data_IF_435242482530
#
_entry.id   IF_435242482530
#
_cell.length_a   1.000
_cell.length_b   1.000
_cell.length_c   1.000
_cell.angle_alpha   90.00
_cell.angle_beta   90.00
_cell.angle_gamma   90.00
#
_symmetry.space_group_name_H-M   'P 1'
#
loop_
_entity.id
_entity.type
_entity.pdbx_description
1 polymer ?
#
# COMPACT_ATOMS: atom_id res chain seq x y z
N UNK A 1 13.86 -22.66 38.52
CA UNK A 1 12.90 -22.23 37.51
C UNK A 1 13.07 -21.31 36.62
N UNK A 2 13.79 -21.77 35.21
CA UNK A 2 13.19 -20.90 33.96
C UNK A 2 13.73 -21.18 33.08
N UNK A 3 12.29 -21.04 32.64
CA UNK A 3 11.68 -22.06 31.75
C UNK A 3 10.16 -21.47 31.28
N UNK A 4 10.31 -19.86 30.84
CA UNK A 4 8.52 -19.28 30.66
C UNK A 4 8.46 -18.55 29.93
N UNK A 5 9.78 -17.53 29.11
CA UNK A 5 10.08 -16.62 28.57
C UNK A 5 10.50 -16.94 26.70
N UNK A 6 10.46 -18.14 26.55
CA UNK A 6 10.66 -18.41 24.92
C UNK A 6 9.05 -18.79 24.44
N UNK A 7 8.08 -19.29 25.03
CA UNK A 7 6.36 -19.06 24.16
C UNK A 7 6.31 -18.00 23.87
N UNK A 8 6.32 -17.40 24.88
CA UNK A 8 5.24 -16.16 24.70
C UNK A 8 5.97 -15.12 23.53
N UNK A 9 7.31 -15.09 23.55
CA UNK A 9 8.03 -14.41 21.79
C UNK A 9 7.49 -14.96 21.08
N UNK A 10 7.10 -16.47 20.45
CA UNK A 10 7.01 -17.24 19.21
C UNK A 10 5.56 -17.23 19.25
N UNK A 11 4.25 -16.53 19.68
CA UNK A 11 3.03 -16.46 20.14
C UNK A 11 3.13 -14.64 19.08
N UNK A 12 3.57 -13.69 19.63
CA UNK A 12 3.67 -12.33 19.50
C UNK A 12 4.37 -12.39 17.82
N UNK A 13 5.58 -12.82 17.66
CA UNK A 13 6.42 -12.96 16.29
C UNK A 13 5.38 -13.27 15.03
N UNK A 14 4.57 -14.38 15.55
CA UNK A 14 3.93 -15.08 14.70
C UNK A 14 2.55 -14.68 14.39
N UNK A 15 2.08 -13.49 15.40
CA UNK A 15 0.59 -12.36 14.90
C UNK A 15 1.23 -10.90 14.45
N UNK A 16 2.60 -11.14 14.33
CA UNK A 16 3.12 -9.89 13.61
C UNK A 16 3.15 -10.02 12.39
N UNK A 17 3.97 -11.23 12.05
CA UNK A 17 3.97 -11.50 11.00
C UNK A 17 2.81 -11.49 9.84
N UNK A 18 1.45 -12.97 10.83
CA UNK A 18 0.20 -12.83 9.71
C UNK A 18 -0.42 -11.69 9.40
N UNK A 19 -0.51 -10.40 10.36
CA UNK A 19 -0.97 -9.15 10.48
C UNK A 19 -0.57 -8.46 9.31
N UNK A 20 0.66 -8.50 8.92
CA UNK A 20 1.52 -7.60 8.34
C UNK A 20 0.90 -7.93 6.77
N UNK A 21 1.45 -9.52 6.56
CA UNK A 21 0.58 -10.03 5.35
C UNK A 21 -0.81 -9.71 4.96
N UNK A 22 -1.40 -9.60 5.94
CA UNK A 22 -3.13 -9.64 5.87
C UNK A 22 -3.24 -7.82 5.69
N UNK A 23 -2.42 -6.55 5.95
CA UNK A 23 -2.68 -5.49 5.37
C UNK A 23 -1.66 -5.13 4.64
N UNK A 24 -0.52 -6.10 3.90
CA UNK A 24 -0.05 -5.94 2.46
C UNK A 24 -1.54 -6.50 1.45
N UNK A 25 -2.07 -7.95 1.94
CA UNK A 25 -3.21 -7.93 0.67
C UNK A 25 -4.30 -7.21 0.71
N UNK A 26 -5.05 -6.32 2.06
CA UNK A 26 -5.88 -4.86 1.88
C UNK A 26 -5.36 -4.17 1.32
N UNK A 27 -4.22 -3.80 1.31
CA UNK A 27 -3.70 -2.62 0.16
C UNK A 27 -3.76 -3.07 -0.83
N UNK A 28 -3.72 -3.92 -1.62
CA UNK A 28 -3.59 -4.32 -2.80
C UNK A 28 -5.01 -4.46 -3.60
N UNK A 29 -5.80 -5.45 -2.62
CA UNK A 29 -6.55 -5.35 -2.19
C UNK A 29 -7.72 -3.74 -2.79
N UNK A 30 -7.66 -2.60 -1.90
CA UNK A 30 -8.32 -1.55 -2.11
C UNK A 30 -7.57 -0.96 -3.03
N UNK A 31 -6.04 -0.89 -3.01
CA UNK A 31 -5.33 -0.14 -4.56
C UNK A 31 -5.95 -0.73 -5.93
N UNK A 32 -6.18 -1.87 -5.98
CA UNK A 32 -7.42 -2.27 -7.09
C UNK A 32 -8.47 -2.22 -7.30
N UNK A 33 -9.28 -1.41 -6.48
CA UNK A 33 -10.30 -1.18 -6.26
C UNK A 33 -10.62 0.72 -6.96
N UNK A 34 -9.59 1.43 -6.77
CA UNK A 34 -9.12 2.67 -7.11
C UNK A 34 -8.67 2.85 -8.26
N UNK A 35 -8.06 1.59 -8.90
CA UNK A 35 -7.66 2.27 -10.41
C UNK A 35 -9.11 2.33 -11.35
N UNK A 36 -9.04 2.77 -12.53
CA UNK A 36 -9.93 3.33 -13.24
C UNK A 36 -10.54 1.94 -13.74
N UNK A 37 -12.18 2.38 -13.76
CA UNK A 37 -12.67 1.14 -14.36
C UNK A 37 -12.74 0.89 -15.50
N UNK A 38 -12.57 2.01 -16.54
CA UNK A 38 -13.01 2.44 -17.80
C UNK A 38 -12.45 1.53 -19.06
N UNK A 39 -13.46 1.26 -20.27
CA UNK A 39 -12.51 0.08 -20.66
C UNK A 39 -11.40 0.80 -21.93
N UNK A 40 -10.87 1.81 -21.53
CA UNK A 40 -9.64 2.08 -22.17
C UNK A 40 -8.61 0.90 -22.16
N UNK A 41 -8.01 0.73 -23.24
CA UNK A 41 -6.68 -0.57 -23.41
C UNK A 41 -5.82 -0.86 -21.95
N UNK A 42 -5.45 0.56 -22.60
CA UNK A 42 -4.14 1.08 -20.90
C UNK A 42 -4.74 0.65 -19.73
N UNK A 43 -5.86 0.87 -19.37
CA UNK A 43 -6.54 0.74 -17.64
C UNK A 43 -6.53 -0.45 -17.96
N UNK A 44 -7.30 -1.49 -18.87
CA UNK A 44 -7.48 -2.91 -18.71
C UNK A 44 -5.87 -3.90 -18.63
N UNK A 45 -5.42 -2.97 -19.43
CA UNK A 45 -3.68 -3.57 -19.26
C UNK A 45 -3.01 -3.65 -17.91
N UNK A 46 -3.27 -2.14 -17.06
CA UNK A 46 -2.40 -1.99 -16.06
C UNK A 46 -3.33 -2.57 -15.02
N UNK A 47 -4.57 -2.16 -15.01
CA UNK A 47 -5.65 -3.68 -13.81
C UNK A 47 -4.99 -5.01 -13.89
N UNK A 48 -5.21 -5.64 -14.99
CA UNK A 48 -4.57 -7.15 -15.08
C UNK A 48 -3.19 -7.19 -15.16
N UNK A 49 -2.15 -6.34 -14.78
CA UNK A 49 -0.81 -6.63 -14.75
C UNK A 49 -0.94 -6.42 -13.33
N UNK A 50 -1.71 -5.51 -12.46
CA UNK A 50 -1.75 -5.38 -11.06
C UNK A 50 -2.09 -6.80 -10.07
N UNK A 51 -3.60 -7.08 -10.46
CA UNK A 51 -3.62 -8.27 -10.15
C UNK A 51 -3.03 -9.47 -9.78
N UNK A 52 -1.61 -9.25 -11.19
CA UNK A 52 -0.93 -11.02 -11.16
C UNK A 52 0.32 -10.09 -10.33
N UNK A 53 0.64 -8.97 -10.07
CA UNK A 53 1.57 -8.56 -9.79
C UNK A 53 1.46 -8.98 -8.18
N UNK A 54 2.64 -9.58 -7.70
CA UNK A 54 3.14 -10.13 -6.00
C UNK A 54 3.21 -8.62 -5.04
N UNK A 55 2.26 -8.89 -3.66
CA UNK A 55 2.10 -7.39 -3.34
C UNK A 55 3.38 -7.60 -2.72
N UNK A 56 4.63 -8.04 -2.63
CA UNK A 56 5.98 -7.47 -1.85
C UNK A 56 6.45 -6.48 -2.71
N UNK A 57 6.36 -6.86 -4.04
CA UNK A 57 7.14 -5.79 -5.21
C UNK A 57 6.12 -4.58 -5.24
N UNK A 58 4.69 -4.63 -4.71
CA UNK A 58 4.33 -3.40 -5.14
C UNK A 58 3.91 -2.35 -3.29
N UNK A 59 3.08 -3.00 -2.89
CA UNK A 59 3.52 -2.78 -1.25
C UNK A 59 4.55 -1.32 -1.29
N UNK A 60 5.81 -1.68 -1.29
CA UNK A 60 6.69 -0.71 -0.84
C UNK A 60 6.26 0.60 -1.51
N UNK A 61 5.77 0.88 -2.34
CA UNK A 61 5.53 2.25 -3.20
C UNK A 61 4.25 2.53 -1.84
N UNK A 62 3.45 1.75 -1.39
CA UNK A 62 2.08 2.17 -0.47
C UNK A 62 3.17 2.57 0.99
N UNK A 63 3.55 2.01 1.63
CA UNK A 63 4.44 1.93 2.68
C UNK A 63 5.18 3.62 1.96
N UNK A 64 6.22 3.99 1.28
CA UNK A 64 6.46 4.72 0.63
C UNK A 64 6.02 6.43 0.88
N UNK A 65 4.64 6.01 0.25
CA UNK A 65 3.34 7.33 0.25
C UNK A 65 3.12 8.15 1.86
N UNK A 66 2.70 6.77 2.84
CA UNK A 66 2.95 7.03 4.66
C UNK A 66 4.38 7.84 4.85
N UNK A 67 5.03 7.34 4.46
CA UNK A 67 6.69 7.58 5.11
C UNK A 67 7.18 9.35 5.00
N UNK A 68 6.49 9.78 2.97
CA UNK A 68 6.45 10.93 2.78
C UNK A 68 5.01 12.00 3.38
N UNK A 69 4.53 11.69 4.20
CA UNK A 69 3.35 12.49 4.04
C UNK A 69 3.67 12.23 5.76
N UNK A 70 4.15 11.29 6.87
CA UNK A 70 5.18 11.72 7.84
C UNK A 70 6.37 12.72 8.26
N UNK A 71 7.08 13.03 6.78
CA UNK A 71 8.24 14.02 6.44
C UNK A 71 6.86 15.07 6.38
N UNK A 72 5.53 15.40 6.09
CA UNK A 72 5.06 16.98 5.44
C UNK A 72 4.75 17.26 4.70
N UNK A 73 5.53 15.83 3.47
CA UNK A 73 4.94 15.90 1.74
C UNK A 73 3.86 16.75 1.48
N UNK A 74 3.73 17.55 0.47
CA UNK A 74 2.45 17.40 0.40
C UNK A 74 1.79 16.46 -0.69
N UNK A 75 0.12 16.18 -0.81
CA UNK A 75 0.07 15.37 -1.74
C UNK A 75 0.21 15.02 -3.24
N UNK A 76 0.57 16.91 -3.74
CA UNK A 76 0.85 17.42 -5.19
C UNK A 76 2.28 16.53 -5.40
N UNK A 77 3.15 17.33 -4.09
CA UNK A 77 5.01 16.74 -4.80
C UNK A 77 4.59 15.33 -4.53
N UNK A 78 4.03 14.12 -3.49
CA UNK A 78 4.34 13.17 -3.88
C UNK A 78 3.69 12.18 -5.26
N UNK A 79 2.40 12.47 -5.21
CA UNK A 79 1.60 12.54 -6.53
C UNK A 79 2.63 12.41 -7.78
N UNK A 80 3.29 13.55 -7.93
CA UNK A 80 4.67 14.06 -8.94
C UNK A 80 5.40 13.28 -8.93
N UNK A 81 6.14 12.82 -8.00
CA UNK A 81 7.45 11.86 -7.93
C UNK A 81 6.63 10.59 -8.37
N UNK A 82 5.52 9.68 -7.68
CA UNK A 82 4.72 8.24 -8.23
C UNK A 82 4.37 8.65 -9.76
N UNK A 83 4.28 9.65 -10.31
CA UNK A 83 3.45 9.48 -11.71
C UNK A 83 4.66 9.67 -12.33
N UNK A 84 5.77 10.20 -12.40
CA UNK A 84 6.71 10.64 -13.45
C UNK A 84 7.94 9.50 -13.56
N UNK A 85 7.74 8.60 -12.57
CA UNK A 85 8.99 7.98 -12.11
C UNK A 85 8.32 6.26 -12.29
N UNK A 86 7.31 6.23 -12.32
CA UNK A 86 6.96 4.63 -11.92
C UNK A 86 5.60 4.31 -12.91
N UNK A 87 4.25 4.82 -12.01
CA UNK A 87 2.85 4.06 -12.68
C UNK A 87 1.73 5.04 -13.26
N UNK A 88 2.52 6.39 -14.00
CA UNK A 88 0.88 6.84 -14.61
C UNK A 88 0.04 7.87 -13.58
N UNK A 89 -0.65 8.82 -13.91
CA UNK A 89 -1.62 9.80 -13.13
C UNK A 89 -2.58 8.64 -12.33
N UNK A 90 -3.14 7.71 -12.66
CA UNK A 90 -4.27 6.52 -12.54
C UNK A 90 -3.75 5.80 -11.42
N UNK A 91 -2.49 5.27 -11.61
CA UNK A 91 -2.00 4.22 -10.67
C UNK A 91 -1.16 5.01 -9.98
N UNK A 92 -0.89 6.16 -9.89
CA UNK A 92 -0.08 6.90 -8.74
C UNK A 92 -1.43 7.28 -7.51
N UNK A 93 -2.73 7.76 -7.89
CA UNK A 93 -3.61 8.20 -7.29
C UNK A 93 -3.99 7.20 -6.38
N UNK A 94 -3.92 5.99 -7.13
CA UNK A 94 -4.98 4.94 -6.31
C UNK A 94 -3.78 4.63 -5.35
N UNK A 95 -2.67 4.15 -5.58
CA UNK A 95 -1.69 3.78 -4.90
C UNK A 95 -1.99 5.04 -3.54
N UNK A 96 -2.01 6.25 -4.08
CA UNK A 96 -1.85 7.04 -2.68
C UNK A 96 -3.63 6.65 -1.55
N UNK A 97 -4.52 6.57 -2.34
CA UNK A 97 -6.02 5.97 -1.90
C UNK A 97 -5.73 5.35 -1.21
N UNK A 98 -5.33 4.20 -1.75
CA UNK A 98 -5.00 2.86 -0.78
C UNK A 98 -4.38 2.87 0.42
N UNK A 99 -3.00 3.69 0.41
CA UNK A 99 -2.36 4.07 1.62
C UNK A 99 -2.37 4.64 2.61
N UNK A 100 -3.09 5.72 2.69
CA UNK A 100 -4.09 6.53 3.42
C UNK A 100 -4.86 5.79 3.90
N UNK A 101 -5.49 4.61 2.89
CA UNK A 101 -6.69 3.73 3.69
C UNK A 101 -6.41 2.77 4.72
N UNK A 102 -4.97 1.88 4.34
CA UNK A 102 -5.13 0.89 5.03
C UNK A 102 -3.97 0.81 5.68
N UNK A 103 -2.66 1.58 5.35
CA UNK A 103 -1.17 2.16 5.57
C UNK A 103 -1.12 2.66 6.85
N UNK A 104 -1.56 4.02 6.63
CA UNK A 104 -1.40 5.39 7.01
C UNK A 104 -2.89 6.38 7.48
N UNK A 105 -3.99 5.54 8.25
CA UNK A 105 -5.81 6.33 8.18
C UNK A 105 -5.54 7.61 8.96
N UNK A 106 -4.25 8.03 9.38
CA UNK A 106 -4.43 9.27 10.68
C UNK A 106 -4.31 10.45 9.16
N UNK A 107 -4.01 9.65 8.29
CA UNK A 107 -4.27 10.97 7.10
C UNK A 107 -5.27 11.12 6.34
N UNK A 108 -6.29 9.99 6.40
CA UNK A 108 -7.64 10.11 5.56
C UNK A 108 -8.33 11.17 5.52
N UNK A 109 -8.16 12.34 6.29
CA UNK A 109 -8.70 13.92 6.77
C UNK A 109 -8.32 14.89 5.74
N UNK A 110 -6.92 14.42 5.03
CA UNK A 110 -6.13 15.42 4.57
C UNK A 110 -6.63 15.37 3.18
N UNK A 111 -7.74 14.47 2.47
CA UNK A 111 -7.75 14.26 1.08
C UNK A 111 -8.42 15.90 0.51
#
# INVERSE_FOLDING_TARGET
MKKSASCLIALLVFSCCVYAELQEEKWKTIFLKYLPEDSSKESVEMREYFKKAPVEGIYPFGAGICEALKEGQHKKDILEKSYYHFWGVPASDAMYKASIEVICPEYKARR
#
